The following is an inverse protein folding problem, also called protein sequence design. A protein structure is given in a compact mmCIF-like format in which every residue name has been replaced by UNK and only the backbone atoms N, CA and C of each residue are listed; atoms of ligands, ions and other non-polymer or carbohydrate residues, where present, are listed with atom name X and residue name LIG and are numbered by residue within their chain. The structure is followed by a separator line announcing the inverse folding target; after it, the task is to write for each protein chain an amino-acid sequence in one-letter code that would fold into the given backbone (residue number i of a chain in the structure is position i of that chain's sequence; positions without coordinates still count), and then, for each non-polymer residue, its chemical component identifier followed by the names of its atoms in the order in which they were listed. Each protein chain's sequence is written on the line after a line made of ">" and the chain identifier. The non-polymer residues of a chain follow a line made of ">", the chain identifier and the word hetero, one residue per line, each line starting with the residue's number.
data_IF_439477233379
#
_entry.id   IF_439477233379
#
_cell.length_a   1.000
_cell.length_b   1.000
_cell.length_c   1.000
_cell.angle_alpha   90.00
_cell.angle_beta   90.00
_cell.angle_gamma   90.00
#
_symmetry.space_group_name_H-M   'P 1'
#
loop_
_entity.id
_entity.type
_entity.pdbx_description
1 polymer ?
#
# COMPACT_ATOMS: atom_id res chain seq x y z
N UNK A 1 -12.26 6.98 -6.02
CA UNK A 1 -12.82 8.19 -6.09
C UNK A 1 -11.71 8.80 -6.45
N UNK A 2 -11.67 10.47 -6.91
CA UNK A 2 -10.71 10.99 -7.59
C UNK A 2 -10.36 11.63 -5.32
N UNK A 3 -8.99 11.48 -5.36
CA UNK A 3 -7.98 11.76 -4.60
C UNK A 3 -7.32 13.23 -4.77
N UNK A 4 -7.42 14.43 -4.15
CA UNK A 4 -6.65 15.83 -4.59
C UNK A 4 -5.87 15.66 -3.80
N UNK A 5 -4.85 16.37 -4.45
CA UNK A 5 -3.46 16.82 -4.03
C UNK A 5 -3.49 17.20 -2.13
N UNK A 6 -2.69 16.76 -1.31
CA UNK A 6 -2.96 17.09 -0.27
C UNK A 6 -3.87 16.27 1.07
N UNK A 7 -4.88 15.74 0.64
CA UNK A 7 -5.51 14.74 1.44
C UNK A 7 -5.14 13.64 1.83
N UNK A 8 -5.47 13.05 3.13
CA UNK A 8 -5.06 12.14 3.83
C UNK A 8 -5.72 10.48 3.22
N UNK A 9 -5.44 9.76 3.31
CA UNK A 9 -6.12 8.41 3.41
C UNK A 9 -5.89 7.48 3.83
N UNK A 10 -6.25 6.49 4.86
CA UNK A 10 -6.72 5.25 5.61
C UNK A 10 -7.58 4.43 5.20
N UNK A 11 -6.63 3.40 4.46
CA UNK A 11 -6.74 2.45 3.93
C UNK A 11 -7.21 0.96 4.88
N UNK A 12 -8.63 0.65 5.44
CA UNK A 12 -8.93 -0.41 5.98
C UNK A 12 -9.00 -1.70 5.54
N UNK A 13 -7.52 -2.19 5.63
CA UNK A 13 -7.65 -3.91 5.20
C UNK A 13 -8.06 -4.68 6.49
N UNK A 14 -8.47 -6.12 5.64
CA UNK A 14 -8.94 -7.11 6.74
C UNK A 14 -7.27 -7.80 7.19
N UNK A 15 -7.30 -8.26 8.50
CA UNK A 15 -5.73 -8.83 9.23
C UNK A 15 -5.79 -9.60 8.27
N UNK A 16 -6.01 -10.60 7.74
CA UNK A 16 -5.42 -11.57 6.65
C UNK A 16 -4.71 -10.87 5.60
N UNK A 17 -4.77 -9.41 5.32
CA UNK A 17 -3.76 -8.88 4.24
C UNK A 17 -2.83 -8.85 4.57
N UNK A 18 -1.85 -9.01 3.60
CA UNK A 18 -0.46 -9.09 3.50
C UNK A 18 -0.28 -7.43 2.95
N UNK A 19 0.97 -6.99 3.60
CA UNK A 19 1.22 -5.52 3.27
C UNK A 19 2.26 -5.80 2.00
N UNK A 20 1.97 -4.91 0.94
CA UNK A 20 3.16 -5.04 -0.16
C UNK A 20 3.75 -3.62 -0.64
N UNK A 21 3.78 -2.76 0.08
CA UNK A 21 4.34 -1.48 0.48
C UNK A 21 5.12 -1.51 1.78
N UNK A 22 6.21 -0.29 1.83
CA UNK A 22 6.99 -0.01 3.26
C UNK A 22 6.79 1.44 3.46
N UNK A 23 6.94 1.90 4.38
CA UNK A 23 6.92 3.24 5.13
C UNK A 23 7.73 4.19 4.70
N UNK A 24 7.08 5.41 4.19
CA UNK A 24 8.33 6.61 3.45
C UNK A 24 8.31 5.78 1.54
N UNK A 25 7.49 4.91 1.24
CA UNK A 25 7.40 4.31 -0.05
C UNK A 25 6.29 5.21 -0.96
N UNK A 26 6.61 6.42 -2.17
CA UNK A 26 5.80 7.07 -2.58
C UNK A 26 4.71 6.04 -3.41
N UNK A 27 3.78 6.28 -3.15
CA UNK A 27 2.08 5.10 -3.75
C UNK A 27 1.73 5.65 -5.35
N UNK A 28 1.81 5.59 -6.46
CA UNK A 28 1.09 5.73 -6.98
C UNK A 28 -0.45 5.24 -7.68
N UNK A 29 -1.57 6.22 -7.50
CA UNK A 29 -2.47 5.63 -7.67
C UNK A 29 -3.12 4.83 -9.15
N UNK A 30 -3.45 3.53 -8.49
CA UNK A 30 -3.86 2.86 -9.99
C UNK A 30 -2.96 1.73 -10.34
N UNK A 31 -1.74 2.25 -9.87
CA UNK A 31 -0.37 1.13 -9.87
C UNK A 31 0.17 0.38 -8.61
N UNK A 32 0.48 1.14 -7.28
CA UNK A 32 0.79 0.88 -6.92
C UNK A 32 -0.28 -0.08 -5.32
N UNK A 33 0.06 -1.55 -5.69
CA UNK A 33 -0.70 -2.75 -4.70
C UNK A 33 -0.30 -2.26 -3.27
N UNK A 34 -1.14 -1.75 -2.27
CA UNK A 34 -1.05 -1.58 -0.93
C UNK A 34 -0.80 -2.94 -0.32
N UNK A 35 -1.89 -3.93 -0.66
CA UNK A 35 -1.48 -5.30 0.21
C UNK A 35 -2.76 -6.30 -0.95
N UNK A 36 -2.48 -7.37 -0.74
CA UNK A 36 -2.55 -8.65 -1.03
C UNK A 36 -3.72 -9.82 -0.15
N UNK A 37 -4.60 -10.32 -0.32
CA UNK A 37 -5.77 -11.27 0.08
C UNK A 37 -4.55 -11.88 0.09
N UNK A 38 -4.47 -13.25 1.10
CA UNK A 38 -4.35 -15.15 1.12
C UNK A 38 -2.37 -14.98 0.64
N UNK A 39 -1.90 -13.72 0.23
CA UNK A 39 -0.15 -13.76 0.23
C UNK A 39 0.60 -14.00 1.62
N UNK A 40 1.45 -14.82 1.42
CA UNK A 40 2.77 -15.10 2.37
C UNK A 40 3.46 -13.63 2.91
N UNK A 41 3.20 -13.49 4.13
CA UNK A 41 3.90 -12.15 4.49
C UNK A 41 5.55 -12.37 4.50
N UNK A 42 6.10 -11.24 3.53
CA UNK A 42 7.33 -11.21 3.06
C UNK A 42 7.60 -9.85 2.93
N UNK A 43 9.16 -9.55 3.52
CA UNK A 43 9.30 -8.11 3.80
C UNK A 43 9.56 -7.63 1.86
N UNK A 44 8.07 -6.53 1.70
CA UNK A 44 8.69 -6.21 0.34
C UNK A 44 9.97 -5.69 -0.20
N UNK A 45 10.15 -6.12 -1.24
CA UNK A 45 11.61 -5.22 -1.85
C UNK A 45 11.00 -4.24 -2.49
N UNK A 46 11.14 -2.84 -1.88
CA UNK A 46 10.48 -1.91 -2.54
C UNK A 46 11.63 -0.54 -2.53
N UNK A 47 11.92 0.22 -3.36
CA UNK A 47 12.81 1.34 -3.19
C UNK A 47 11.81 2.23 -2.48
N UNK A 48 12.52 2.83 -1.46
CA UNK A 48 12.53 3.70 -0.76
C UNK A 48 12.83 4.96 -0.89
N UNK A 49 12.01 6.16 -0.79
CA UNK A 49 12.19 7.28 -1.42
C UNK A 49 12.79 8.35 -0.09
#
# INVERSE_FOLDING_TARGET
>A
GLIRFGSRVDVFLPSTATPRVAVGQTAVGGETILAEFGGIAATPLVRVS
#
